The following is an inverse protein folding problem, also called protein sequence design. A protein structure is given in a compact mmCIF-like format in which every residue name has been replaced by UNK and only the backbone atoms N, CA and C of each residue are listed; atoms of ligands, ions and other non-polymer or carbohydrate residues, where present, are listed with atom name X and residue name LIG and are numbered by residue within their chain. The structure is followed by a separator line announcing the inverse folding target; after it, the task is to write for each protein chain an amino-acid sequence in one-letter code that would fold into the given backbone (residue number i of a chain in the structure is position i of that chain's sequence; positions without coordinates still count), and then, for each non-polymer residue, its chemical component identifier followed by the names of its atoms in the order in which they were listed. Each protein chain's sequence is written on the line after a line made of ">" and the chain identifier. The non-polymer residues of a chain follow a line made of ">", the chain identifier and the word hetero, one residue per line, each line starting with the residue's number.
data_IF_100611412387
#
_entry.id   IF_100611412387
#
_cell.length_a   1.000
_cell.length_b   1.000
_cell.length_c   1.000
_cell.angle_alpha   90.00
_cell.angle_beta   90.00
_cell.angle_gamma   90.00
#
_symmetry.space_group_name_H-M   'P 1'
#
loop_
_entity.id
_entity.type
_entity.pdbx_description
1 polymer ?
#
# COMPACT_ATOMS: atom_id res chain seq x y z
N UNK A 1 -20.69 18.27 -29.86
CA UNK A 1 -19.91 17.69 -30.43
C UNK A 1 -19.29 17.25 -28.82
N UNK A 2 -19.59 15.46 -28.91
CA UNK A 2 -19.82 14.82 -27.46
C UNK A 2 -18.59 14.68 -27.27
N UNK A 3 -18.01 15.62 -26.59
CA UNK A 3 -16.38 15.18 -26.39
C UNK A 3 -16.79 15.61 -24.33
N UNK A 4 -15.84 15.00 -23.93
CA UNK A 4 -15.03 15.47 -22.41
C UNK A 4 -14.33 14.92 -21.90
N UNK A 5 -13.91 15.28 -20.97
CA UNK A 5 -12.34 14.80 -20.13
C UNK A 5 -12.55 14.96 -18.38
N UNK A 6 -12.32 14.10 -17.74
CA UNK A 6 -12.00 13.56 -16.78
C UNK A 6 -10.71 13.21 -16.23
N UNK A 7 -10.20 13.10 -14.80
CA UNK A 7 -8.87 12.88 -14.35
C UNK A 7 -8.98 11.92 -13.50
N UNK A 8 -7.76 10.82 -13.32
CA UNK A 8 -7.38 10.07 -12.79
C UNK A 8 -6.00 9.73 -12.82
N UNK A 9 -5.69 8.52 -11.72
CA UNK A 9 -4.50 8.34 -11.28
C UNK A 9 -3.81 6.92 -11.65
N UNK A 10 -2.87 7.32 -12.50
CA UNK A 10 -2.22 5.84 -12.61
C UNK A 10 -1.17 5.92 -11.84
N UNK A 11 -0.63 4.74 -10.97
CA UNK A 11 0.07 4.40 -9.54
C UNK A 11 1.61 3.85 -10.39
N UNK A 12 2.42 3.94 -10.54
CA UNK A 12 3.97 3.11 -10.27
C UNK A 12 4.56 2.90 -9.00
N UNK A 13 4.18 2.14 -8.02
CA UNK A 13 4.10 1.96 -6.46
C UNK A 13 3.64 2.51 -5.78
N UNK A 14 4.52 3.69 -4.85
CA UNK A 14 3.92 4.61 -4.65
C UNK A 14 4.43 6.12 -5.11
N UNK A 15 4.35 5.84 -6.46
CA UNK A 15 4.99 7.38 -6.91
C UNK A 15 3.22 7.72 -7.72
N UNK A 16 2.54 8.73 -8.25
CA UNK A 16 1.15 8.53 -9.12
C UNK A 16 1.89 9.51 -10.26
N UNK A 17 0.93 9.26 -11.33
CA UNK A 17 0.80 10.25 -12.46
C UNK A 17 -0.68 10.03 -12.69
N UNK A 18 -0.59 11.51 -12.99
CA UNK A 18 -2.29 12.26 -13.43
C UNK A 18 -2.88 11.72 -14.87
N UNK A 19 -3.68 11.21 -15.16
CA UNK A 19 -4.26 10.48 -16.05
C UNK A 19 -5.25 11.47 -17.08
N UNK A 20 -5.45 12.00 -17.55
CA UNK A 20 -6.64 12.20 -18.21
C UNK A 20 -7.34 11.22 -19.33
N UNK A 21 -8.72 11.12 -19.23
CA UNK A 21 -9.77 10.59 -19.43
C UNK A 21 -10.45 11.21 -20.14
N UNK A 22 -10.76 10.99 -21.54
CA UNK A 22 -11.08 11.95 -22.62
C UNK A 22 -11.56 10.45 -23.30
N UNK A 23 -13.13 11.04 -23.58
CA UNK A 23 -14.15 10.24 -24.37
C UNK A 23 -14.87 11.45 -25.74
N UNK A 24 -14.36 10.83 -26.29
CA UNK A 24 -15.53 11.34 -27.69
C UNK A 24 -16.11 10.62 -28.70
N UNK A 25 -17.47 10.99 -28.53
CA UNK A 25 -18.83 10.09 -29.86
C UNK A 25 -18.90 11.03 -30.76
N UNK A 26 -18.86 10.23 -31.63
CA UNK A 26 -18.82 10.22 -33.47
C UNK A 26 -19.73 10.18 -33.75
N UNK A 27 -20.58 10.36 -34.69
CA UNK A 27 -21.69 9.63 -35.75
C UNK A 27 -21.31 8.07 -36.05
N UNK A 28 -21.94 7.55 -36.00
CA UNK A 28 -21.64 5.84 -36.23
C UNK A 28 -22.57 4.86 -35.86
N UNK A 29 -21.97 3.38 -36.67
CA UNK A 29 -22.20 2.39 -35.31
C UNK A 29 -21.99 2.36 -33.78
N UNK A 30 -22.61 1.89 -33.17
CA UNK A 30 -22.31 1.68 -31.82
C UNK A 30 -21.08 0.84 -31.69
N UNK A 31 -20.07 1.27 -31.17
CA UNK A 31 -18.89 0.85 -30.83
C UNK A 31 -18.14 1.53 -29.67
N UNK A 32 -17.30 1.04 -29.20
CA UNK A 32 -16.11 1.42 -27.76
C UNK A 32 -14.88 0.74 -28.41
N UNK A 33 -14.11 2.24 -28.00
CA UNK A 33 -12.88 1.66 -27.94
C UNK A 33 -11.86 2.28 -27.21
N UNK A 34 -10.35 1.72 -26.27
CA UNK A 34 -9.83 2.44 -25.39
C UNK A 34 -9.01 2.25 -25.99
N UNK A 35 -7.93 3.54 -25.78
CA UNK A 35 -6.70 3.57 -26.38
C UNK A 35 -5.70 4.04 -24.79
N UNK A 36 -4.21 4.37 -25.09
CA UNK A 36 -3.51 4.78 -24.10
C UNK A 36 -2.93 3.94 -23.11
N UNK A 37 -2.62 2.26 -24.01
CA UNK A 37 -1.70 1.49 -22.88
C UNK A 37 -2.50 0.52 -21.56
N UNK A 38 -3.61 0.42 -21.89
CA UNK A 38 -4.63 -0.13 -21.35
C UNK A 38 -4.28 -1.44 -20.79
N UNK A 39 -4.28 -1.58 -19.58
CA UNK A 39 -3.96 -3.68 -19.30
C UNK A 39 -5.39 -3.84 -19.85
N UNK A 40 -5.20 -5.43 -19.39
CA UNK A 40 -6.50 -6.63 -19.92
C UNK A 40 -7.55 -6.47 -18.70
N UNK A 41 -7.50 -5.57 -17.55
CA UNK A 41 -8.73 -5.16 -16.13
C UNK A 41 -9.63 -3.91 -16.76
N UNK A 42 -8.57 -2.49 -17.43
CA UNK A 42 -9.25 -1.66 -18.20
C UNK A 42 -9.77 -2.03 -19.74
N UNK A 43 -9.00 -3.23 -20.28
CA UNK A 43 -9.98 -3.26 -21.71
C UNK A 43 -11.59 -3.89 -21.39
N UNK A 44 -10.96 -4.91 -19.72
CA UNK A 44 -12.73 -5.52 -19.60
C UNK A 44 -13.58 -4.25 -18.61
N UNK A 45 -13.12 -3.15 -18.56
CA UNK A 45 -13.53 -2.01 -17.84
C UNK A 45 -14.92 -1.71 -18.40
N UNK A 46 -14.90 -1.72 -19.90
CA UNK A 46 -16.00 -1.76 -21.10
C UNK A 46 -17.38 -2.27 -20.31
N UNK A 47 -16.80 -3.00 -20.20
CA UNK A 47 -18.80 -3.68 -19.65
C UNK A 47 -19.16 -3.41 -18.50
N UNK A 48 -17.95 -3.57 -17.45
CA UNK A 48 -18.47 -3.07 -16.03
C UNK A 48 -18.82 -1.65 -16.17
N UNK A 49 -18.27 -0.49 -16.65
CA UNK A 49 -18.57 0.86 -16.95
C UNK A 49 -19.73 0.97 -17.59
N UNK A 50 -20.11 0.62 -18.12
CA UNK A 50 -21.70 0.26 -19.46
C UNK A 50 -22.67 -0.61 -18.18
N UNK A 51 -22.51 -1.49 -17.44
CA UNK A 51 -23.43 -2.08 -16.88
C UNK A 51 -23.84 -0.77 -15.57
N UNK A 52 -22.59 -0.40 -15.31
CA UNK A 52 -22.75 0.14 -14.08
C UNK A 52 -23.55 1.84 -14.32
N UNK A 53 -23.39 2.77 -15.38
CA UNK A 53 -23.84 3.44 -15.88
C UNK A 53 -25.24 3.48 -16.12
N UNK A 54 -26.33 2.27 -16.90
CA UNK A 54 -27.29 1.23 -17.45
C UNK A 54 -27.71 1.88 -15.26
N UNK A 55 -27.35 1.03 -14.50
CA UNK A 55 -27.61 0.11 -13.26
C UNK A 55 -27.77 1.39 -12.10
N UNK A 56 -26.93 2.78 -12.62
CA UNK A 56 -27.58 3.91 -11.79
C UNK A 56 -28.46 4.77 -12.67
N UNK A 57 -29.18 4.05 -13.44
CA UNK A 57 -30.44 5.07 -13.75
C UNK A 57 -29.95 6.17 -15.63
N UNK A 58 -28.34 6.51 -15.89
CA UNK A 58 -28.39 6.81 -16.84
C UNK A 58 -28.21 6.05 -18.22
N UNK A 59 -28.06 6.47 -19.37
CA UNK A 59 -28.22 6.17 -20.81
C UNK A 59 -26.84 5.39 -21.49
N UNK A 60 -26.50 4.62 -21.47
CA UNK A 60 -25.13 4.11 -22.38
C UNK A 60 -25.54 5.19 -23.77
N UNK A 61 -24.57 5.57 -24.40
CA UNK A 61 -24.21 6.33 -25.62
C UNK A 61 -24.70 5.21 -26.94
N UNK A 62 -25.72 5.24 -27.45
CA UNK A 62 -25.45 4.28 -28.96
C UNK A 62 -24.97 5.09 -30.27
N UNK A 63 -23.77 5.64 -30.27
CA UNK A 63 -22.96 6.16 -30.40
C UNK A 63 -21.40 5.65 -30.53
N UNK A 64 -20.51 5.41 -31.55
CA UNK A 64 -18.97 5.33 -31.90
C UNK A 64 -18.61 6.21 -30.80
N UNK A 65 -17.60 5.59 -29.97
CA UNK A 65 -17.13 5.95 -28.23
C UNK A 65 -16.03 5.75 -28.30
N UNK A 66 -14.76 6.15 -28.34
CA UNK A 66 -13.45 6.41 -28.34
C UNK A 66 -13.34 7.07 -26.89
N UNK A 67 -12.14 6.04 -25.78
CA UNK A 67 -11.93 6.59 -24.76
C UNK A 67 -10.51 6.88 -24.87
N UNK A 68 -9.92 7.49 -24.48
CA UNK A 68 -8.44 8.33 -24.40
C UNK A 68 -7.51 7.96 -23.06
N UNK A 69 -6.73 7.42 -22.63
CA UNK A 69 -5.75 7.86 -21.65
C UNK A 69 -4.41 7.96 -21.33
N UNK A 70 -4.54 9.21 -21.28
CA UNK A 70 -3.38 10.19 -21.51
C UNK A 70 -2.60 11.02 -19.97
N UNK A 71 -1.17 10.80 -20.19
CA UNK A 71 -0.44 10.10 -21.49
C UNK A 71 0.00 9.06 -21.34
N UNK A 72 0.09 8.89 -22.72
CA UNK A 72 0.11 7.51 -23.51
C UNK A 72 1.61 6.55 -23.09
N UNK A 73 2.19 7.34 -22.35
CA UNK A 73 3.79 6.75 -22.78
C UNK A 73 3.94 5.89 -20.86
N UNK A 74 2.78 6.41 -20.00
CA UNK A 74 2.51 5.64 -18.61
C UNK A 74 1.63 4.63 -18.88
N UNK A 75 2.41 3.32 -18.26
CA UNK A 75 1.06 2.08 -18.80
C UNK A 75 -0.10 2.31 -17.66
N UNK A 76 -1.10 2.05 -17.68
CA UNK A 76 -2.59 2.14 -17.09
C UNK A 76 -3.15 0.75 -16.78
N UNK A 77 -3.41 0.32 -15.29
CA UNK A 77 -3.42 -0.80 -14.95
C UNK A 77 -4.84 -0.74 -13.50
N UNK A 78 -5.21 -1.26 -13.63
CA UNK A 78 -5.94 -1.90 -12.46
C UNK A 78 -7.59 -1.20 -12.97
N UNK A 79 -8.32 -1.08 -12.06
CA UNK A 79 -9.83 -0.69 -11.84
C UNK A 79 -10.26 0.56 -11.95
N UNK A 80 -8.95 1.15 -11.12
CA UNK A 80 -9.48 2.46 -10.31
C UNK A 80 -9.74 3.47 -10.98
N UNK A 81 -9.91 3.49 -12.93
CA UNK A 81 -10.57 4.25 -13.88
C UNK A 81 -11.46 4.23 -13.89
N UNK A 82 -12.40 3.14 -13.30
CA UNK A 82 -14.03 2.78 -14.11
C UNK A 82 -14.83 4.14 -13.38
N UNK A 83 -14.38 4.87 -12.54
CA UNK A 83 -15.40 6.27 -12.05
C UNK A 83 -14.94 7.41 -12.95
N UNK A 84 -13.78 7.81 -13.62
CA UNK A 84 -13.36 8.69 -14.43
C UNK A 84 -13.83 8.29 -15.87
N UNK A 85 -13.45 7.27 -16.42
CA UNK A 85 -14.53 6.23 -17.88
C UNK A 85 -16.01 7.01 -17.46
N UNK A 86 -16.48 6.15 -16.57
CA UNK A 86 -17.51 6.67 -16.74
C UNK A 86 -18.25 8.38 -16.68
N UNK A 87 -17.15 9.05 -15.76
CA UNK A 87 -17.88 10.63 -15.92
C UNK A 87 -17.70 11.09 -17.17
N UNK A 88 -16.51 10.81 -17.81
CA UNK A 88 -15.87 11.14 -18.97
C UNK A 88 -16.97 10.91 -20.57
N UNK A 89 -17.86 9.36 -20.09
CA UNK A 89 -18.61 9.04 -21.35
C UNK A 89 -19.90 9.79 -21.05
N UNK A 90 -20.69 9.85 -19.90
CA UNK A 90 -21.67 10.62 -19.47
C UNK A 90 -21.54 12.14 -19.59
N UNK A 91 -20.35 12.82 -19.53
CA UNK A 91 -19.85 14.11 -19.78
C UNK A 91 -20.09 14.37 -21.61
N UNK A 92 -19.60 13.14 -22.23
CA UNK A 92 -19.74 13.28 -23.48
C UNK A 92 -20.77 13.49 -23.77
N UNK A 93 -21.94 12.63 -23.47
CA UNK A 93 -23.05 12.64 -23.70
C UNK A 93 -24.19 13.43 -23.34
N UNK A 94 -23.22 14.49 -22.77
CA UNK A 94 -24.51 15.50 -21.99
C UNK A 94 -25.34 15.46 -20.97
N UNK A 95 -24.95 14.03 -20.32
CA UNK A 95 -25.77 13.56 -19.14
C UNK A 95 -25.24 14.71 -18.25
N UNK A 96 -23.32 14.62 -17.70
CA UNK A 96 -22.70 15.70 -17.01
C UNK A 96 -22.68 17.02 -17.51
N UNK A 97 -22.36 18.01 -17.10
CA UNK A 97 -21.75 18.84 -17.40
C UNK A 97 -19.91 19.27 -17.83
N UNK A 98 -19.34 18.92 -18.84
CA UNK A 98 -17.93 18.73 -18.63
C UNK A 98 -16.81 19.31 -18.55
N UNK A 99 -17.59 21.09 -17.95
CA UNK A 99 -16.84 21.62 -17.22
C UNK A 99 -16.85 21.22 -15.70
N UNK A 100 -17.44 20.66 -15.35
CA UNK A 100 -17.90 20.21 -13.73
C UNK A 100 -17.06 19.06 -13.61
N UNK A 101 -16.73 18.10 -14.37
CA UNK A 101 -15.84 17.40 -14.04
C UNK A 101 -14.40 17.32 -14.48
N UNK A 102 -14.01 18.32 -16.17
CA UNK A 102 -12.80 18.72 -16.51
C UNK A 102 -11.59 18.31 -15.39
N UNK A 103 -11.54 19.51 -14.07
CA UNK A 103 -10.71 19.15 -12.95
C UNK A 103 -10.61 18.62 -12.00
N UNK A 104 -11.36 17.67 -12.07
CA UNK A 104 -11.95 16.47 -10.66
C UNK A 104 -10.98 15.36 -11.02
N UNK A 105 -10.47 14.90 -10.12
CA UNK A 105 -9.68 13.49 -10.37
C UNK A 105 -10.42 12.61 -9.32
N UNK A 106 -11.03 11.69 -10.24
CA UNK A 106 -12.07 10.24 -9.87
C UNK A 106 -11.22 9.03 -9.73
N UNK A 107 -11.17 8.39 -8.63
CA UNK A 107 -10.56 7.23 -8.28
C UNK A 107 -11.34 6.23 -7.99
N UNK A 108 -11.26 5.11 -8.14
CA UNK A 108 -12.59 4.21 -7.83
C UNK A 108 -13.11 3.11 -8.74
N UNK A 109 -13.44 1.62 -9.03
CA UNK A 109 -13.62 0.67 -9.38
C UNK A 109 -15.15 0.74 -9.45
N UNK A 110 -16.02 0.45 -10.46
CA UNK A 110 -17.00 0.17 -10.83
C UNK A 110 -17.76 -0.93 -10.47
N UNK A 111 -18.28 -1.70 -9.70
CA UNK A 111 -19.37 -2.41 -9.67
C UNK A 111 -20.62 -2.54 -10.53
N UNK A 112 -20.70 -3.90 -10.99
CA UNK A 112 -22.02 -4.03 -11.84
C UNK A 112 -23.46 -3.34 -11.84
N UNK A 113 -23.47 -3.36 -10.74
CA UNK A 113 -25.04 -2.51 -9.83
C UNK A 113 -24.32 -1.16 -10.01
N UNK A 114 -23.52 -0.37 -10.36
CA UNK A 114 -23.29 0.79 -10.04
C UNK A 114 -22.71 1.52 -8.32
N UNK A 115 -22.14 0.65 -7.62
CA UNK A 115 -21.26 1.20 -6.66
C UNK A 115 -20.24 1.42 -6.80
N UNK A 116 -19.45 2.08 -6.00
CA UNK A 116 -18.01 2.53 -6.18
C UNK A 116 -16.84 1.69 -5.36
N UNK A 117 -16.49 0.84 -5.54
CA UNK A 117 -15.91 0.47 -4.62
C UNK A 117 -14.40 1.03 -4.49
N UNK A 118 -13.42 0.48 -3.04
CA UNK A 118 -12.43 1.20 -2.92
C UNK A 118 -11.25 0.61 -3.78
N UNK A 119 -10.13 0.82 -4.03
CA UNK A 119 -9.21 0.68 -5.13
C UNK A 119 -7.54 0.97 -3.97
N UNK A 120 -6.47 0.56 -4.01
CA UNK A 120 -5.38 0.80 -3.62
C UNK A 120 -4.97 1.70 -3.52
N UNK A 121 -3.74 2.22 -2.66
CA UNK A 121 -3.28 3.04 -3.06
C UNK A 121 -3.80 4.71 -3.38
N UNK A 122 -4.82 4.58 -2.41
CA UNK A 122 -5.75 6.07 -2.59
C UNK A 122 -4.89 7.41 -1.91
N UNK A 123 -4.33 6.87 -1.04
CA UNK A 123 -3.27 7.90 -0.54
C UNK A 123 -2.17 8.58 -1.35
N UNK A 124 -1.30 7.86 -2.13
CA UNK A 124 -0.25 8.35 -2.61
C UNK A 124 -0.80 8.79 -4.04
N UNK A 125 -2.32 8.19 -4.93
CA UNK A 125 -3.00 8.82 -5.95
C UNK A 125 -2.98 10.66 -5.42
N UNK A 126 -4.17 10.45 -4.21
CA UNK A 126 -4.25 11.69 -3.71
C UNK A 126 -3.02 12.50 -3.71
N UNK A 127 -2.08 12.18 -3.14
CA UNK A 127 -0.92 12.86 -3.20
C UNK A 127 -0.48 13.89 -4.60
N UNK A 128 -0.20 12.91 -5.12
CA UNK A 128 0.39 12.90 -6.60
C UNK A 128 -0.96 13.91 -7.30
N UNK A 129 -2.15 13.85 -7.17
CA UNK A 129 -3.40 14.75 -7.78
C UNK A 129 -2.87 16.45 -6.88
N UNK A 130 -2.80 15.96 -5.99
CA UNK A 130 -2.26 17.12 -5.16
C UNK A 130 -1.00 18.52 -5.81
N UNK A 131 0.14 17.56 -5.77
CA UNK A 131 1.38 18.03 -6.58
C UNK A 131 1.14 18.34 -7.48
N UNK A 132 -0.02 17.70 -8.66
CA UNK A 132 -0.28 18.13 -9.69
C UNK A 132 -1.11 19.72 -10.33
N UNK A 133 -1.11 20.01 -8.82
CA UNK A 133 -2.17 21.37 -9.00
C UNK A 133 -3.84 20.90 -8.61
N UNK A 134 -4.15 19.59 -8.54
CA UNK A 134 -5.96 19.45 -8.40
C UNK A 134 -6.41 20.01 -6.67
N UNK A 135 -7.45 20.19 -6.96
CA UNK A 135 -7.56 20.59 -5.48
C UNK A 135 -8.93 19.60 -5.18
N UNK A 136 -9.52 19.09 -6.39
CA UNK A 136 -11.08 18.45 -5.86
C UNK A 136 -10.85 16.82 -6.44
N UNK A 137 -11.12 15.94 -5.49
CA UNK A 137 -10.92 14.56 -5.50
C UNK A 137 -12.27 13.61 -5.50
N UNK A 138 -12.73 12.55 -6.28
CA UNK A 138 -13.82 11.71 -5.95
C UNK A 138 -13.24 10.50 -5.57
N UNK A 139 -13.67 9.85 -4.22
CA UNK A 139 -12.64 8.47 -3.99
C UNK A 139 -14.04 7.64 -3.52
N UNK A 140 -13.75 6.26 -3.39
CA UNK A 140 -15.14 5.11 -2.80
C UNK A 140 -15.32 6.22 -1.20
N UNK A 141 -16.42 6.38 -0.50
CA UNK A 141 -16.71 6.60 0.73
C UNK A 141 -15.88 6.28 1.91
N UNK A 142 -15.52 4.85 1.58
CA UNK A 142 -14.55 3.75 2.29
C UNK A 142 -13.35 4.36 2.48
N UNK A 143 -12.99 5.22 1.56
CA UNK A 143 -11.26 5.56 1.52
C UNK A 143 -10.97 7.02 1.42
N UNK A 144 -12.39 7.67 1.99
CA UNK A 144 -12.67 9.16 1.92
C UNK A 144 -11.95 9.71 2.98
N UNK A 145 -11.43 9.20 4.09
CA UNK A 145 -10.68 9.38 5.34
C UNK A 145 -9.44 9.41 5.24
N UNK A 146 -8.72 7.96 3.90
CA UNK A 146 -7.49 8.32 3.56
C UNK A 146 -7.31 9.08 2.75
N UNK A 147 -8.28 9.33 1.74
CA UNK A 147 -7.69 11.01 1.06
C UNK A 147 -7.58 12.23 1.94
N UNK A 148 -8.28 12.27 2.87
CA UNK A 148 -8.62 13.28 3.50
C UNK A 148 -7.47 13.82 4.48
N UNK A 149 -6.28 13.11 4.16
CA UNK A 149 -5.22 13.41 4.81
C UNK A 149 -4.49 14.33 3.93
N UNK A 150 -4.17 14.29 2.67
CA UNK A 150 -3.30 14.94 2.01
C UNK A 150 -3.87 16.92 2.36
N UNK A 151 -3.09 17.27 2.48
CA UNK A 151 -3.17 18.81 3.14
C UNK A 151 -4.08 19.78 1.75
N UNK A 152 -4.84 20.64 1.60
CA UNK A 152 -5.04 21.25 0.12
C UNK A 152 -5.94 20.64 -1.03
N UNK A 153 -6.71 19.40 -0.32
CA UNK A 153 -7.85 18.68 -1.05
C UNK A 153 -8.76 18.62 -0.81
N UNK A 154 -9.67 18.99 -1.32
CA UNK A 154 -11.34 18.90 -1.02
C UNK A 154 -11.72 17.56 -1.73
N UNK A 155 -12.00 16.56 -0.58
CA UNK A 155 -12.06 15.11 -0.98
C UNK A 155 -13.84 14.79 -0.87
N UNK A 156 -14.16 14.18 -2.35
CA UNK A 156 -16.03 14.01 -2.01
C UNK A 156 -15.95 12.15 -2.23
N UNK A 157 -16.69 11.59 -1.08
CA UNK A 157 -16.70 10.23 -0.82
C UNK A 157 -17.90 9.81 -1.48
N UNK A 158 -18.08 9.23 -2.70
CA UNK A 158 -19.33 8.20 -3.20
C UNK A 158 -19.29 6.58 -2.69
N UNK A 159 -21.22 6.65 -2.66
CA UNK A 159 -20.73 4.92 -2.81
C UNK A 159 -21.56 4.56 -3.73
N UNK A 160 -21.73 5.17 -4.81
CA UNK A 160 -22.41 4.81 -6.21
C UNK A 160 -22.25 6.03 -7.17
N UNK A 161 -22.27 5.29 -8.27
CA UNK A 161 -21.95 6.50 -9.31
C UNK A 161 -23.64 6.67 -9.42
N UNK A 162 -24.05 6.46 -9.00
CA UNK A 162 -25.70 7.08 -9.09
C UNK A 162 -25.87 8.30 -8.48
N UNK A 163 -25.40 8.50 -7.07
CA UNK A 163 -25.07 9.17 -6.12
C UNK A 163 -23.98 10.40 -6.61
N UNK A 164 -22.81 10.18 -7.22
CA UNK A 164 -22.05 11.13 -7.74
C UNK A 164 -22.79 12.14 -8.92
N UNK A 165 -23.62 11.30 -9.93
CA UNK A 165 -24.56 11.73 -11.06
C UNK A 165 -25.65 12.87 -10.35
N UNK A 166 -26.37 12.52 -9.17
CA UNK A 166 -26.93 13.45 -8.36
C UNK A 166 -26.35 14.63 -7.89
N UNK A 167 -25.56 14.73 -7.02
CA UNK A 167 -24.15 15.84 -6.77
C UNK A 167 -24.19 16.41 -7.79
N UNK A 168 -23.84 15.63 -8.70
CA UNK A 168 -23.37 16.67 -9.75
C UNK A 168 -24.06 17.54 -10.64
N UNK A 169 -25.41 17.13 -10.87
CA UNK A 169 -26.56 17.50 -11.56
C UNK A 169 -27.28 18.34 -10.58
N UNK A 170 -27.18 18.57 -9.24
CA UNK A 170 -28.09 18.99 -8.74
C UNK A 170 -29.45 18.94 -8.48
N UNK A 171 -29.48 17.39 -8.38
CA UNK A 171 -30.72 16.16 -8.29
C UNK A 171 -30.61 15.50 -6.87
N UNK A 172 -31.72 15.37 -6.02
CA UNK A 172 -32.12 14.84 -4.85
C UNK A 172 -31.10 13.49 -4.58
N UNK A 173 -30.10 13.55 -3.78
CA UNK A 173 -29.34 12.71 -3.27
C UNK A 173 -30.04 11.17 -3.35
N UNK A 174 -29.73 9.56 -3.96
CA UNK A 174 -30.30 8.70 -3.44
C UNK A 174 -29.83 8.45 -1.63
N UNK A 175 -30.87 8.18 -1.36
CA UNK A 175 -30.69 7.40 0.12
C UNK A 175 -30.91 6.16 -0.05
N UNK A 176 -29.27 5.75 -0.03
CA UNK A 176 -28.66 4.44 -0.35
C UNK A 176 -28.42 3.96 0.80
N UNK A 177 -28.61 2.49 1.69
CA UNK A 177 -28.54 1.98 3.05
C UNK A 177 -26.89 1.87 3.07
N UNK A 178 -26.70 2.12 4.32
CA UNK A 178 -25.12 1.66 4.14
C UNK A 178 -25.09 0.21 4.96
N UNK A 179 -24.45 -0.98 4.18
CA UNK A 179 -24.22 -1.87 4.41
C UNK A 179 -23.96 -2.66 5.66
N UNK A 180 -24.64 -2.23 6.65
CA UNK A 180 -23.59 -2.65 7.81
C UNK A 180 -24.38 -3.82 8.79
N UNK A 181 -24.17 -4.83 7.69
CA UNK A 181 -24.81 -6.07 7.99
C UNK A 181 -23.87 -7.02 8.90
N UNK A 182 -22.87 -6.64 9.82
CA UNK A 182 -22.17 -7.05 10.55
C UNK A 182 -21.15 -8.45 10.12
N UNK A 183 -20.86 -7.83 8.73
CA UNK A 183 -20.12 -8.93 8.16
C UNK A 183 -18.97 -7.93 7.63
N UNK A 184 -17.50 -8.71 7.44
CA UNK A 184 -16.50 -7.69 7.11
C UNK A 184 -16.76 -7.19 5.17
N UNK A 185 -16.54 -5.81 5.51
CA UNK A 185 -17.36 -5.40 4.54
C UNK A 185 -16.78 -6.28 3.28
N UNK A 186 -17.45 -6.92 2.32
CA UNK A 186 -16.77 -7.24 1.03
C UNK A 186 -16.00 -6.69 -0.06
N UNK A 187 -16.21 -5.33 -0.07
CA UNK A 187 -16.13 -4.17 -0.95
C UNK A 187 -14.44 -4.12 -0.51
N UNK A 188 -14.24 -3.74 1.10
CA UNK A 188 -12.48 -4.22 1.73
C UNK A 188 -11.95 -5.10 1.34
N UNK A 189 -12.37 -6.18 1.42
CA UNK A 189 -12.10 -7.47 1.15
C UNK A 189 -11.16 -7.67 -0.24
N UNK A 190 -11.13 -6.76 -1.19
CA UNK A 190 -10.63 -6.69 -2.32
C UNK A 190 -9.52 -6.27 -2.26
N UNK A 191 -9.53 -5.20 -1.42
CA UNK A 191 -8.14 -4.61 -0.76
C UNK A 191 -7.00 -5.31 -0.23
N UNK A 192 -8.03 -6.65 0.56
CA UNK A 192 -6.67 -7.26 0.96
C UNK A 192 -6.48 -8.77 0.28
N UNK A 193 -4.73 -8.99 0.35
CA UNK A 193 -4.36 -9.92 -0.20
C UNK A 193 -4.44 -11.12 1.32
N UNK A 194 -5.11 -12.02 1.13
CA UNK A 194 -4.90 -13.55 1.81
C UNK A 194 -3.28 -13.66 1.87
N UNK A 195 -3.28 -13.73 3.46
CA UNK A 195 -1.87 -14.16 3.59
C UNK A 195 -0.48 -13.26 3.63
N UNK A 196 -1.01 -12.15 3.04
CA UNK A 196 0.15 -10.62 3.31
C UNK A 196 0.35 -10.33 4.19
N UNK A 197 -1.03 -10.35 5.15
CA UNK A 197 -0.72 -9.86 7.08
C UNK A 197 -0.41 -10.23 7.62
N UNK A 198 -0.70 -11.96 7.41
CA UNK A 198 0.77 -13.13 8.56
C UNK A 198 1.66 -13.36 7.64
N UNK A 199 1.99 -13.74 6.36
CA UNK A 199 2.88 -14.12 5.39
C UNK A 199 4.46 -13.08 5.84
N UNK A 200 3.84 -11.57 5.61
CA UNK A 200 4.71 -10.80 5.36
C UNK A 200 5.80 -10.14 6.94
N UNK A 201 5.14 -10.91 7.92
CA UNK A 201 5.55 -10.81 9.65
C UNK A 201 4.67 -9.43 9.76
N UNK A 202 3.85 -9.04 9.29
CA UNK A 202 2.96 -6.76 10.33
C UNK A 202 2.57 -7.61 11.35
N UNK A 203 3.26 -6.78 12.45
CA UNK A 203 1.97 -7.72 13.44
C UNK A 203 0.87 -6.52 13.59
N UNK A 204 -0.29 -6.19 13.35
CA UNK A 204 -1.64 -6.24 13.33
C UNK A 204 -1.73 -4.47 14.29
N UNK A 205 -1.43 -3.72 13.45
CA UNK A 205 -1.35 -2.43 14.27
C UNK A 205 -2.61 -2.44 15.74
N UNK A 206 -3.97 -3.11 15.27
CA UNK A 206 -5.10 -3.27 16.42
C UNK A 206 -5.25 -4.23 16.21
N UNK A 207 -5.40 -5.44 16.12
CA UNK A 207 -5.80 -6.51 16.47
C UNK A 207 -5.85 -7.20 17.96
N UNK A 208 -5.15 -6.55 18.80
CA UNK A 208 -5.30 -6.93 20.06
C UNK A 208 -6.26 -5.97 21.33
N UNK A 209 -7.41 -5.69 21.35
CA UNK A 209 -7.70 -5.10 22.81
C UNK A 209 -7.14 -4.71 23.23
N UNK A 210 -7.74 -3.50 23.78
CA UNK A 210 -7.13 -2.91 25.29
C UNK A 210 -5.31 -2.55 25.00
N UNK A 211 -5.25 -1.08 24.19
CA UNK A 211 -4.03 -0.05 25.08
C UNK A 211 -2.70 -0.83 25.08
N UNK A 212 -2.20 -1.89 25.43
CA UNK A 212 -0.75 -1.96 25.95
C UNK A 212 0.07 -2.30 24.54
N UNK A 213 0.71 -1.44 24.19
CA UNK A 213 1.42 -1.12 23.17
C UNK A 213 3.11 -1.72 24.25
N UNK A 214 3.86 -3.00 23.42
CA UNK A 214 4.95 -3.76 24.23
C UNK A 214 5.56 -2.34 24.69
N UNK A 215 5.87 -2.28 26.10
CA UNK A 215 7.25 -0.93 25.88
C UNK A 215 8.51 -1.71 26.56
N UNK A 216 9.05 -0.76 27.22
CA UNK A 216 10.80 -1.09 27.86
C UNK A 216 10.15 -1.05 29.42
N UNK A 217 9.34 -1.00 29.70
CA UNK A 217 8.45 -0.85 31.14
C UNK A 217 8.34 -2.42 31.33
N UNK A 218 7.71 -3.49 30.49
CA UNK A 218 7.55 -4.63 30.55
C UNK A 218 8.82 -5.60 30.48
N UNK A 219 10.16 -5.12 30.30
CA UNK A 219 11.85 -5.90 30.80
C UNK A 219 12.23 -6.00 31.75
N UNK A 220 12.02 -7.10 32.79
CA UNK A 220 12.61 -7.31 33.75
C UNK A 220 13.99 -7.04 33.64
N UNK A 221 14.76 -6.45 34.02
CA UNK A 221 16.15 -6.47 34.32
C UNK A 221 16.59 -6.25 32.77
N UNK A 222 17.56 -6.77 32.31
CA UNK A 222 18.54 -6.83 31.26
C UNK A 222 18.89 -4.83 30.64
N UNK A 223 19.72 -3.77 31.84
CA UNK A 223 19.73 -3.03 31.82
C UNK A 223 21.19 -2.31 30.54
N UNK A 224 21.77 -3.68 30.03
CA UNK A 224 22.64 -3.75 28.88
C UNK A 224 21.70 -3.33 27.59
N UNK A 225 21.10 -4.63 27.56
CA UNK A 225 19.94 -4.70 26.03
C UNK A 225 19.14 -3.49 26.18
N UNK A 226 18.54 -2.91 26.87
CA UNK A 226 17.87 -1.99 27.33
C UNK A 226 18.72 -0.46 26.74
N UNK A 227 19.27 -0.25 27.33
CA UNK A 227 20.26 0.71 27.03
C UNK A 227 20.82 1.14 25.48
N UNK A 228 21.23 -0.02 25.33
CA UNK A 228 21.19 -0.44 23.72
C UNK A 228 19.97 -0.42 22.26
N UNK A 229 18.77 -0.54 23.19
CA UNK A 229 17.77 -0.10 22.14
C UNK A 229 17.56 1.84 22.44
N UNK A 230 17.72 2.03 23.43
CA UNK A 230 17.77 3.59 23.73
C UNK A 230 18.32 4.55 23.00
N UNK A 231 19.53 3.85 22.54
CA UNK A 231 20.74 4.31 22.09
C UNK A 231 20.14 4.01 20.42
N UNK A 232 20.26 2.96 20.19
CA UNK A 232 19.94 2.77 19.24
C UNK A 232 18.57 3.28 18.43
N UNK A 233 17.50 3.98 19.26
CA UNK A 233 15.89 4.51 18.76
C UNK A 233 16.40 5.85 18.62
N UNK A 234 17.57 6.89 19.35
CA UNK A 234 17.66 7.87 19.80
C UNK A 234 18.73 8.47 18.18
N UNK A 235 19.44 7.51 18.02
CA UNK A 235 20.50 7.50 17.13
C UNK A 235 20.70 7.07 15.62
N UNK A 236 19.66 5.91 15.49
CA UNK A 236 19.14 5.42 14.11
C UNK A 236 20.08 4.03 13.98
N UNK A 237 20.26 3.85 15.22
CA UNK A 237 21.60 2.95 14.85
C UNK A 237 20.79 1.06 15.03
N UNK A 238 21.34 0.00 13.93
CA UNK A 238 21.10 -0.60 13.82
C UNK A 238 21.59 -1.45 15.16
N UNK A 239 21.09 -2.50 15.09
CA UNK A 239 21.44 -3.63 16.47
C UNK A 239 21.70 -5.36 15.84
N UNK A 240 22.27 -5.84 16.66
CA UNK A 240 22.40 -7.43 16.58
C UNK A 240 22.64 -7.96 18.20
N UNK A 241 21.56 -8.24 18.28
CA UNK A 241 21.44 -9.34 19.34
C UNK A 241 22.24 -10.71 19.47
N UNK A 242 22.95 -11.21 20.39
CA UNK A 242 23.56 -12.57 20.09
C UNK A 242 23.42 -12.84 21.32
N UNK A 243 22.80 -14.30 21.29
CA UNK A 243 22.69 -14.77 23.00
C UNK A 243 21.96 -15.99 23.02
N UNK A 244 21.72 -16.93 23.73
CA UNK A 244 21.20 -17.75 23.71
C UNK A 244 19.69 -18.08 23.58
N UNK A 245 18.68 -19.24 22.92
CA UNK A 245 17.34 -19.24 23.00
C UNK A 245 16.59 -19.15 24.33
N UNK A 246 15.82 -18.31 24.41
CA UNK A 246 14.97 -17.68 25.63
C UNK A 246 15.48 -16.65 26.29
N UNK A 247 16.42 -15.86 26.06
CA UNK A 247 17.49 -14.62 26.29
C UNK A 247 16.63 -13.27 26.06
N UNK A 248 15.45 -13.16 25.83
CA UNK A 248 14.04 -12.20 25.47
C UNK A 248 14.98 -11.32 24.35
N UNK A 249 15.83 -11.82 23.00
CA UNK A 249 16.04 -11.19 22.06
C UNK A 249 14.76 -10.81 20.91
N UNK A 250 13.86 -11.77 21.23
CA UNK A 250 12.63 -11.01 20.02
C UNK A 250 11.66 -10.28 20.99
N UNK A 251 11.11 -10.33 22.11
CA UNK A 251 11.00 -9.70 23.52
C UNK A 251 11.33 -8.15 23.22
N UNK A 252 12.65 -7.82 23.19
CA UNK A 252 13.29 -6.61 23.38
C UNK A 252 13.64 -5.93 21.83
N UNK A 253 13.35 -6.58 20.74
CA UNK A 253 13.38 -6.27 19.18
C UNK A 253 11.74 -5.60 19.42
N UNK A 254 10.61 -6.54 19.50
CA UNK A 254 9.39 -5.69 19.01
C UNK A 254 8.55 -4.90 20.67
N UNK A 255 9.58 -4.18 21.19
CA UNK A 255 9.47 -3.33 22.10
C UNK A 255 10.29 -1.91 20.98
N UNK A 256 11.09 -1.97 20.33
CA UNK A 256 11.81 -1.00 19.99
C UNK A 256 10.85 0.23 19.27
N UNK A 257 9.74 -0.44 18.17
CA UNK A 257 9.01 0.56 18.25
C UNK A 257 8.03 1.61 19.03
N UNK A 258 8.36 1.33 20.71
CA UNK A 258 7.71 2.03 21.11
C UNK A 258 8.50 2.81 21.93
N UNK A 259 9.81 2.39 21.61
CA UNK A 259 10.62 3.38 22.23
C UNK A 259 11.52 4.35 20.69
N UNK A 260 11.10 4.45 19.99
CA UNK A 260 11.35 5.20 18.49
C UNK A 260 10.50 6.26 18.88
N UNK A 261 11.16 7.59 18.45
CA UNK A 261 10.82 8.97 17.86
C UNK A 261 9.31 8.61 17.12
N UNK A 262 8.04 9.46 17.75
CA UNK A 262 6.74 9.60 16.93
C UNK A 262 6.75 10.02 15.65
N UNK A 263 6.56 9.15 14.77
CA UNK A 263 6.43 9.60 13.47
C UNK A 263 6.16 11.20 13.14
N UNK A 264 6.88 11.86 12.22
CA UNK A 264 6.23 13.39 11.93
C UNK A 264 4.94 13.15 11.02
N UNK A 265 4.11 14.31 11.07
CA UNK A 265 2.95 13.66 10.13
C UNK A 265 3.57 13.44 8.43
N UNK A 266 4.49 14.39 7.73
CA UNK A 266 5.29 13.82 6.44
C UNK A 266 5.31 12.30 6.69
N UNK A 267 6.10 12.08 7.57
CA UNK A 267 6.66 10.38 7.55
C UNK A 267 5.34 9.72 8.24
N UNK A 268 4.58 9.89 8.68
CA UNK A 268 3.19 9.08 8.72
C UNK A 268 2.47 8.93 7.27
N UNK A 269 2.51 10.16 6.64
CA UNK A 269 2.05 9.89 4.86
C UNK A 269 2.72 9.24 4.40
N UNK A 270 4.45 9.32 4.13
CA UNK A 270 4.93 8.31 3.54
C UNK A 270 5.06 6.77 3.57
N UNK A 271 4.69 6.31 5.71
CA UNK A 271 4.41 4.58 5.88
C UNK A 271 3.11 4.50 5.01
N UNK A 272 1.95 5.33 5.19
CA UNK A 272 0.82 5.00 5.00
C UNK A 272 0.12 4.75 3.44
N UNK A 273 1.05 5.19 2.69
CA UNK A 273 1.19 5.15 1.36
C UNK A 273 1.62 4.05 0.88
N UNK A 274 2.98 3.66 1.25
CA UNK A 274 3.45 2.55 1.35
C UNK A 274 2.15 1.46 1.36
N UNK A 275 1.72 1.51 2.87
CA UNK A 275 0.46 0.39 3.42
C UNK A 275 -0.49 0.60 2.79
N UNK A 276 -1.61 2.22 2.19
CA UNK A 276 -2.30 1.92 1.01
C UNK A 276 -1.85 1.04 -0.08
N UNK A 277 -0.63 1.07 -0.94
CA UNK A 277 -0.40 0.24 -1.82
C UNK A 277 -0.56 -1.01 -1.51
N UNK A 278 0.01 -1.89 -0.46
CA UNK A 278 0.26 -2.79 -0.60
C UNK A 278 -1.69 -3.70 0.13
N UNK A 279 -1.81 -2.52 0.38
CA UNK A 279 -3.91 -3.08 0.59
C UNK A 279 -3.85 -3.57 1.99
N UNK A 280 -2.86 -3.13 2.95
CA UNK A 280 -2.89 -3.80 4.38
C UNK A 280 -3.45 -2.47 5.69
N UNK A 281 -3.66 -0.93 5.19
CA UNK A 281 -4.89 -0.15 6.30
C UNK A 281 -5.46 -0.97 7.15
N UNK A 282 -5.28 -0.72 8.26
CA UNK A 282 -6.60 -1.02 9.17
C UNK A 282 -7.70 -0.24 8.79
N UNK A 283 -8.97 -0.51 8.85
CA UNK A 283 -10.16 -0.21 8.77
C UNK A 283 -10.37 1.02 9.86
N UNK A 284 -10.83 1.86 9.19
CA UNK A 284 -10.73 2.84 10.34
C UNK A 284 -9.97 3.69 10.91
N UNK A 285 -8.15 3.01 10.83
CA UNK A 285 -6.80 4.01 10.87
C UNK A 285 -6.74 4.32 9.55
N UNK A 286 -6.58 5.40 8.78
CA UNK A 286 -6.52 6.15 7.45
C UNK A 286 -4.93 6.43 7.76
N UNK A 287 -4.58 7.09 8.65
CA UNK A 287 -3.20 7.38 8.79
C UNK A 287 -2.28 6.53 10.13
N UNK A 288 -1.45 5.87 9.66
CA UNK A 288 -0.18 5.23 10.27
C UNK A 288 -0.03 6.10 11.31
N UNK A 289 0.64 6.53 12.44
CA UNK A 289 1.39 7.18 13.37
C UNK A 289 2.32 6.66 14.12
N UNK A 290 2.44 5.17 14.12
CA UNK A 290 3.45 4.86 14.69
C UNK A 290 4.44 4.34 14.07
N UNK A 291 5.75 3.68 14.39
CA UNK A 291 6.83 3.30 13.64
C UNK A 291 6.53 1.72 13.34
N UNK A 292 6.36 1.48 11.84
CA UNK A 292 5.66 0.09 11.96
C UNK A 292 6.82 -0.90 12.35
N UNK A 293 6.39 -2.04 12.40
CA UNK A 293 7.84 -3.45 12.78
C UNK A 293 7.00 -4.61 12.12
N UNK A 294 7.84 -4.79 11.14
CA UNK A 294 7.90 -6.20 10.10
C UNK A 294 8.97 -7.31 10.86
N UNK A 295 8.13 -8.61 10.86
CA UNK A 295 9.70 -9.30 11.57
C UNK A 295 9.26 -10.57 10.30
N UNK A 296 9.93 -10.45 9.55
CA UNK A 296 9.54 -11.52 8.26
C UNK A 296 10.23 -13.18 9.21
N UNK A 297 9.73 -14.22 8.96
CA UNK A 297 10.39 -15.96 9.47
C UNK A 297 11.34 -15.71 8.37
N UNK A 298 12.29 -16.43 8.72
CA UNK A 298 13.80 -16.75 7.97
C UNK A 298 13.62 -17.32 6.80
N UNK A 299 12.33 -18.48 6.14
CA UNK A 299 12.47 -18.69 5.00
C UNK A 299 12.04 -17.76 4.21
N UNK A 300 11.26 -16.69 4.56
CA UNK A 300 10.93 -15.37 3.58
C UNK A 300 11.82 -16.07 2.60
N UNK A 301 10.93 -15.36 1.24
CA UNK A 301 12.26 -15.17 -0.02
C UNK A 301 12.69 -13.76 -0.41
N UNK A 302 13.63 -13.73 -1.19
CA UNK A 302 13.89 -12.19 -1.43
C UNK A 302 13.08 -11.21 -1.87
N UNK A 303 11.67 -11.84 -2.49
CA UNK A 303 10.72 -11.53 -3.37
C UNK A 303 10.04 -10.81 -2.02
N UNK A 304 9.40 -11.75 -1.32
CA UNK A 304 8.71 -11.28 -0.16
C UNK A 304 9.20 -10.03 1.07
N UNK A 305 11.06 -10.54 0.96
CA UNK A 305 11.65 -9.53 2.16
C UNK A 305 11.64 -8.14 0.77
N UNK A 306 12.52 -8.29 -0.23
CA UNK A 306 12.43 -7.13 -1.78
C UNK A 306 11.38 -6.57 -1.79
N UNK A 307 10.44 -6.74 -1.76
CA UNK A 307 9.10 -6.87 -2.97
C UNK A 307 9.05 -7.40 -4.05
N UNK A 308 8.32 -7.21 -4.56
CA UNK A 308 7.97 -7.82 -5.98
C UNK A 308 6.75 -8.54 -6.06
N UNK A 309 6.50 -9.91 -6.68
CA UNK A 309 5.25 -10.37 -7.43
C UNK A 309 5.37 -10.81 -8.94
N UNK A 310 4.16 -11.43 -8.87
CA UNK A 310 3.48 -11.73 -10.94
C UNK A 310 2.67 -10.32 -11.36
N UNK A 311 3.25 -9.34 -12.13
CA UNK A 311 2.22 -8.69 -12.84
C UNK A 311 3.00 -6.83 -12.11
N UNK A 312 2.32 -6.36 -11.06
CA UNK A 312 2.65 -4.85 -10.59
C UNK A 312 3.37 -4.88 -9.02
N UNK A 313 4.52 -4.46 -9.30
CA UNK A 313 5.61 -4.81 -8.03
C UNK A 313 4.90 -4.15 -6.72
N UNK A 314 5.02 -5.20 -6.09
CA UNK A 314 4.19 -4.73 -4.35
C UNK A 314 5.56 -4.43 -3.52
N UNK A 315 5.03 -3.86 -2.34
CA UNK A 315 6.21 -3.33 -0.99
C UNK A 315 6.39 -5.11 -0.50
N UNK A 316 7.42 -4.80 0.03
CA UNK A 316 8.28 -6.33 0.81
C UNK A 316 8.12 -5.47 2.07
N UNK A 317 8.87 -6.55 2.92
CA UNK A 317 9.35 -6.26 4.01
C UNK A 317 9.78 -5.15 4.64
N UNK A 318 10.96 -4.91 3.96
CA UNK A 318 12.03 -3.76 4.07
C UNK A 318 11.16 -2.41 3.52
N UNK A 319 9.98 -2.29 2.66
CA UNK A 319 9.19 -1.04 2.90
C UNK A 319 7.93 -1.33 3.25
N UNK A 320 7.28 -1.80 3.81
CA UNK A 320 6.49 -2.16 4.95
C UNK A 320 7.38 -1.62 6.23
N UNK A 321 8.30 -1.69 6.66
CA UNK A 321 9.36 -1.66 7.50
C UNK A 321 9.10 -0.04 7.24
N UNK A 322 9.17 0.77 6.67
CA UNK A 322 9.82 2.43 6.34
C UNK A 322 9.12 2.90 7.37
N UNK A 323 10.62 3.86 8.14
CA UNK A 323 10.24 4.75 9.46
C UNK A 323 10.26 4.00 10.56
N UNK A 324 10.06 2.56 10.45
CA UNK A 324 10.18 1.85 11.65
C UNK A 324 11.09 0.62 11.78
N UNK A 325 10.98 -0.70 12.07
CA UNK A 325 12.00 -1.55 12.65
C UNK A 325 11.59 -2.55 11.66
N UNK A 326 12.58 -3.25 10.78
CA UNK A 326 13.13 -4.40 10.20
C UNK A 326 13.78 -5.49 11.23
N UNK A 327 12.80 -6.70 11.60
CA UNK A 327 13.40 -7.48 12.48
C UNK A 327 13.61 -8.45 12.06
N UNK A 328 14.54 -9.21 11.95
CA UNK A 328 15.31 -10.32 11.58
C UNK A 328 16.24 -11.77 12.59
N UNK A 329 14.85 -12.48 13.12
CA UNK A 329 15.05 -13.28 14.07
C UNK A 329 15.97 -14.44 13.49
N UNK A 330 16.88 -14.75 14.15
CA UNK A 330 17.65 -16.41 14.01
C UNK A 330 17.94 -15.90 12.30
N UNK A 331 18.86 -14.96 12.22
CA UNK A 331 19.38 -13.66 11.18
C UNK A 331 20.39 -15.04 10.57
N UNK A 332 21.27 -15.94 11.14
CA UNK A 332 21.79 -17.01 10.74
C UNK A 332 21.47 -17.85 9.60
N UNK A 333 19.82 -18.35 9.62
CA UNK A 333 18.74 -19.47 9.21
C UNK A 333 18.50 -18.41 7.78
N UNK A 334 18.47 -17.03 7.31
CA UNK A 334 17.99 -16.42 6.48
C UNK A 334 18.69 -17.12 5.11
N UNK A 335 18.45 -16.92 4.11
CA UNK A 335 19.55 -17.09 2.60
C UNK A 335 20.69 -16.01 2.33
N UNK A 336 21.56 -16.26 1.99
CA UNK A 336 22.52 -15.22 1.50
C UNK A 336 22.29 -14.36 0.87
N UNK A 337 21.49 -15.06 -0.15
CA UNK A 337 20.40 -13.95 -1.01
C UNK A 337 19.59 -13.20 -0.79
N UNK A 338 19.28 -13.77 0.81
CA UNK A 338 18.37 -12.57 1.62
C UNK A 338 18.97 -11.55 1.67
N UNK A 339 19.62 -11.77 2.49
CA UNK A 339 20.35 -11.22 3.43
C UNK A 339 21.05 -9.70 2.48
N UNK A 340 21.86 -10.33 1.50
CA UNK A 340 22.64 -9.55 0.83
C UNK A 340 21.72 -8.57 -0.32
N UNK A 341 20.54 -8.64 -0.27
CA UNK A 341 19.58 -8.03 -1.02
C UNK A 341 18.73 -6.74 -0.04
N UNK A 342 19.58 -6.74 1.04
CA UNK A 342 19.20 -6.04 2.51
C UNK A 342 20.39 -4.71 2.14
N UNK A 343 21.51 -5.15 1.64
CA UNK A 343 22.53 -4.07 1.32
C UNK A 343 22.14 -2.83 0.29
N UNK A 344 21.69 -2.91 -0.61
CA UNK A 344 20.70 -1.80 -1.05
C UNK A 344 20.23 -0.65 -0.22
N UNK A 345 18.75 -1.69 0.16
CA UNK A 345 17.78 -0.69 1.26
C UNK A 345 18.44 0.00 2.74
N UNK A 346 19.87 -0.60 3.17
CA UNK A 346 20.42 -0.55 3.84
C UNK A 346 21.06 1.26 3.95
N UNK A 347 21.74 0.92 2.83
CA UNK A 347 22.76 1.73 1.77
C UNK A 347 21.51 3.39 1.68
N UNK A 348 20.71 2.94 0.40
CA UNK A 348 20.09 4.18 0.07
C UNK A 348 18.57 4.41 0.64
N UNK A 349 18.46 3.78 1.64
CA UNK A 349 17.53 3.88 1.79
C UNK A 349 15.66 3.66 1.19
N UNK A 350 15.79 3.13 0.08
CA UNK A 350 15.11 2.86 -1.05
C UNK A 350 15.19 1.34 -1.74
N UNK A 351 14.46 1.05 -1.90
CA UNK A 351 14.82 -0.25 -2.92
C UNK A 351 14.16 -0.34 -4.20
N UNK A 352 14.74 -0.55 -5.28
CA UNK A 352 14.52 -0.52 -6.86
C UNK A 352 13.64 -2.24 -7.74
N UNK A 353 12.63 -2.10 -7.63
CA UNK A 353 11.80 -3.43 -8.22
C UNK A 353 11.72 -3.25 -9.75
N UNK A 354 12.95 -4.11 -10.61
CA UNK A 354 12.56 -4.16 -11.73
C UNK A 354 11.58 -5.17 -12.36
N UNK A 355 10.59 -5.17 -13.37
CA UNK A 355 9.93 -6.14 -13.57
C UNK A 355 9.56 -6.48 -15.43
N UNK A 356 8.66 -7.10 -15.56
CA UNK A 356 8.22 -7.09 -17.37
C UNK A 356 6.95 -5.47 -17.25
N UNK A 357 6.86 -5.42 -16.08
CA UNK A 357 5.14 -4.07 -16.32
C UNK A 357 6.22 -3.20 -16.16
N UNK A 358 7.46 -2.79 -15.42
CA UNK A 358 8.23 -0.96 -15.00
C UNK A 358 9.10 -1.69 -14.35
N UNK A 359 9.97 -0.58 -14.22
CA UNK A 359 10.36 0.02 -13.01
C UNK A 359 9.60 0.23 -11.88
N UNK A 360 10.26 0.25 -10.44
CA UNK A 360 9.83 1.43 -9.63
C UNK A 360 10.26 1.17 -8.00
N UNK A 361 10.18 2.29 -7.37
CA UNK A 361 11.46 2.70 -6.76
C UNK A 361 10.12 2.40 -5.29
N UNK A 362 10.67 1.98 -4.26
CA UNK A 362 10.15 1.74 -3.13
C UNK A 362 10.98 2.58 -2.17
N UNK A 363 10.21 3.37 -1.13
CA UNK A 363 10.97 3.99 0.56
C UNK A 363 11.23 2.29 1.11
N UNK A 364 12.66 2.31 1.97
CA UNK A 364 13.10 1.36 2.87
C UNK A 364 14.06 1.52 3.45
N UNK A 365 13.29 3.30 4.35
CA UNK A 365 14.27 3.15 5.15
C UNK A 365 14.36 2.68 6.84
N UNK A 366 14.38 1.84 7.52
CA UNK A 366 14.19 1.25 8.57
C UNK A 366 15.49 1.17 9.87
N UNK A 367 15.19 0.70 10.78
CA UNK A 367 16.20 0.07 11.54
C UNK A 367 16.01 -1.27 11.69
N UNK A 368 17.30 -1.22 11.24
CA UNK A 368 17.82 -2.81 11.13
C UNK A 368 17.86 -3.56 12.81
N UNK A 369 16.80 -4.64 13.08
CA UNK A 369 17.49 -5.65 14.46
C UNK A 369 17.21 -7.20 14.06
N UNK A 370 18.97 -7.43 14.03
CA UNK A 370 19.03 -8.73 13.96
C UNK A 370 19.50 -9.66 15.37
N UNK A 371 18.61 -10.67 15.50
CA UNK A 371 18.77 -11.69 16.40
C UNK A 371 19.41 -13.10 15.97
N UNK A 372 20.25 -13.43 16.58
CA UNK A 372 21.32 -14.62 16.03
C UNK A 372 21.57 -15.64 17.84
N UNK A 373 21.57 -16.43 17.55
CA UNK A 373 22.07 -17.65 18.41
C UNK A 373 23.53 -17.76 17.82
N UNK A 374 24.50 -18.15 19.17
CA UNK A 374 26.00 -18.24 19.40
C UNK A 374 26.69 -19.11 18.12
N UNK A 375 25.76 -20.44 18.20
CA UNK A 375 26.03 -21.58 17.48
C UNK A 375 24.58 -21.85 17.11
N UNK A 376 24.25 -23.34 16.51
CA UNK A 376 23.47 -24.18 15.98
C UNK A 376 22.50 -24.42 17.27
N UNK A 377 23.27 -24.60 18.06
CA UNK A 377 22.47 -25.63 19.23
C UNK A 377 21.86 -24.29 20.63
N UNK A 378 22.69 -23.15 20.20
CA UNK A 378 22.28 -22.24 21.04
C UNK A 378 23.24 -21.81 22.35
N UNK A 379 23.87 -22.95 22.83
CA UNK A 379 24.26 -23.37 23.93
C UNK A 379 26.04 -22.74 24.10
N UNK A 380 26.66 -22.05 23.01
CA UNK A 380 27.69 -21.28 22.69
C UNK A 380 28.06 -20.39 23.82
N UNK A 381 28.97 -20.33 24.33
CA UNK A 381 29.37 -19.36 25.82
C UNK A 381 30.53 -19.07 25.91
N UNK A 382 31.08 -17.88 26.01
CA UNK A 382 32.66 -17.50 26.12
C UNK A 382 32.67 -18.61 27.36
N UNK A 383 32.33 -19.26 28.62
CA UNK A 383 32.36 -20.02 29.71
C UNK A 383 33.20 -21.67 28.77
N UNK A 384 32.43 -22.23 28.02
CA UNK A 384 32.05 -23.33 26.94
C UNK A 384 31.63 -24.26 27.68
N UNK A 385 30.58 -24.31 28.49
CA UNK A 385 29.52 -25.08 29.11
C UNK A 385 28.53 -25.24 28.48
N UNK A 386 28.30 -26.47 28.10
CA UNK A 386 26.75 -26.87 27.40
C UNK A 386 27.19 -26.83 25.92
N UNK A 387 27.99 -26.27 25.02
CA UNK A 387 27.81 -26.49 23.69
C UNK A 387 29.03 -28.06 23.14
N UNK A 388 27.47 -28.41 22.24
CA UNK A 388 28.62 -30.14 21.82
C UNK A 388 28.70 -29.70 19.95
N UNK A 389 28.52 -28.08 19.68
CA UNK A 389 28.53 -28.11 18.30
C UNK A 389 30.36 -28.11 18.31
N UNK A 390 30.61 -28.73 16.85
CA UNK A 390 32.39 -28.51 16.66
C UNK A 390 32.78 -27.26 16.38
N UNK A 391 33.96 -26.67 16.84
CA UNK A 391 34.19 -25.61 16.34
C UNK A 391 34.08 -25.05 14.83
N UNK A 392 34.47 -26.03 13.64
CA UNK A 392 34.18 -25.51 12.72
C UNK A 392 32.72 -25.25 12.74
N UNK A 393 32.02 -25.99 12.78
CA UNK A 393 30.39 -25.81 12.67
C UNK A 393 29.66 -24.61 13.15
N UNK A 394 30.72 -23.86 14.51
CA UNK A 394 30.51 -22.72 15.36
C UNK A 394 30.72 -21.27 14.41
N UNK A 395 32.25 -21.64 13.61
CA UNK A 395 32.72 -20.89 12.91
C UNK A 395 31.97 -20.41 11.52
N UNK A 396 31.17 -21.95 10.91
CA UNK A 396 30.65 -21.77 9.82
C UNK A 396 29.25 -20.96 10.23
N UNK A 397 28.94 -20.92 11.35
CA UNK A 397 26.96 -20.51 11.43
C UNK A 397 27.40 -18.98 12.00
N UNK A 398 28.26 -19.02 11.89
CA UNK A 398 28.94 -17.43 12.76
C UNK A 398 29.14 -16.59 11.56
N UNK A 399 29.63 -17.13 10.69
CA UNK A 399 29.96 -16.82 9.22
C UNK A 399 28.86 -16.45 8.52
N UNK A 400 27.64 -16.82 8.48
CA UNK A 400 26.98 -16.44 7.50
C UNK A 400 26.31 -14.63 7.72
N UNK A 401 26.54 -14.39 8.91
CA UNK A 401 26.43 -13.13 8.76
C UNK A 401 27.36 -12.10 8.83
N UNK A 402 28.96 -12.46 8.60
CA UNK A 402 30.15 -12.30 7.99
C UNK A 402 29.54 -12.19 6.58
N UNK A 403 29.74 -11.49 5.80
CA UNK A 403 29.67 -11.69 3.88
C UNK A 403 31.31 -11.64 3.62
#
# INVERSE_FOLDING_TARGET
>A
MGYARACSVALVGVEGVVVEVQADLEPGVAAFTLVGLPDKSLIESRDRVRAAVVNSGAEWPQKKLTVGLSPASVPKSGSGFDLAVACAVLGAAERLDPAAIADVVMIGELGLDGRVRPVRGVLPAVLAAAEAGYQQVVVPEQTAGEAALVPGISVLGVRSLRQLIAILCDEPVPDEPVDDRGRPDAMLAGLMVPGMGLGAGLAPASSRGEGHTPDLADVAGQPRPRKALEVAAAGGHHLLFSGPPGAGKTMLAERLSAVLPPLTRQESLEVTAVHSVAGILPPGEPLVSRAPYCAPHHSATMQSLVGGGNGMPRPGAVSLAHRGVLFLDEAPEFSGKALDALRQPLESGHVVVARTAGVVRLPARFLMVLAANPCPCGRHSLSGSGCECPPSVVRRYQARLSG
#
